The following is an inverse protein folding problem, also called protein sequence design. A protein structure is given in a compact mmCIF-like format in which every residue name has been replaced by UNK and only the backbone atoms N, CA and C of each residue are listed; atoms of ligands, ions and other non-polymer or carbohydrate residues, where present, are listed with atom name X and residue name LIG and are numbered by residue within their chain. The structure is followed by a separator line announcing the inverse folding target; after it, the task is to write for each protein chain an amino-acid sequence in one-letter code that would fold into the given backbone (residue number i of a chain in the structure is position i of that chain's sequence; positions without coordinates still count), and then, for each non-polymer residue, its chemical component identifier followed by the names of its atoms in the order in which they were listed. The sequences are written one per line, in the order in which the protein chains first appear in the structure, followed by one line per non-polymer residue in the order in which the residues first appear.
data_IF_098773752129
#
_entry.id   IF_098773752129
#
_cell.length_a   1.000
_cell.length_b   1.000
_cell.length_c   1.000
_cell.angle_alpha   90.00
_cell.angle_beta   90.00
_cell.angle_gamma   90.00
#
_symmetry.space_group_name_H-M   'P 1'
#
loop_
_entity.id
_entity.type
_entity.pdbx_description
1 polymer ?
#
# COMPACT_ATOMS: atom_id res chain seq x y z
N UNK A 1 19.97 45.75 1.32
CA UNK A 1 19.25 45.41 2.56
C UNK A 1 18.52 44.09 2.15
N UNK A 2 18.78 42.91 2.10
CA UNK A 2 18.01 41.65 1.87
C UNK A 2 16.87 41.60 2.67
N UNK A 3 16.08 41.74 2.21
CA UNK A 3 15.04 41.11 3.79
C UNK A 3 14.63 39.74 3.85
N UNK A 4 14.37 39.40 4.39
CA UNK A 4 14.32 38.04 5.17
C UNK A 4 13.29 36.73 4.35
N UNK A 5 12.91 37.20 3.56
CA UNK A 5 11.77 36.82 2.43
C UNK A 5 12.79 35.83 0.92
N UNK A 6 14.00 36.68 0.73
CA UNK A 6 14.68 36.37 -0.46
C UNK A 6 15.65 35.10 -0.09
N UNK A 7 15.62 34.57 1.02
CA UNK A 7 16.40 33.71 1.62
C UNK A 7 16.10 32.36 1.88
N UNK A 8 15.01 32.07 2.19
CA UNK A 8 13.78 30.72 2.34
C UNK A 8 12.37 31.29 1.74
N UNK A 9 11.64 30.68 1.14
CA UNK A 9 10.47 30.96 0.99
C UNK A 9 9.75 29.85 1.34
N UNK A 10 8.89 29.25 2.64
CA UNK A 10 8.32 28.23 3.13
C UNK A 10 7.40 27.50 1.89
N UNK A 11 6.47 28.21 1.27
CA UNK A 11 6.09 27.67 0.13
C UNK A 11 6.28 27.43 -0.66
N UNK A 12 7.14 27.81 -1.61
CA UNK A 12 8.39 27.38 -2.48
C UNK A 12 8.89 26.09 -1.79
N UNK A 13 9.25 25.97 -1.18
CA UNK A 13 9.73 24.10 0.16
C UNK A 13 8.85 23.30 0.02
N UNK A 14 7.62 23.97 0.19
CA UNK A 14 6.40 23.15 0.39
C UNK A 14 6.21 22.56 -1.06
N UNK A 15 5.98 23.40 -2.04
CA UNK A 15 5.76 22.71 -3.50
C UNK A 15 7.02 21.79 -3.50
N UNK A 16 7.94 22.06 -3.80
CA UNK A 16 9.27 21.15 -3.92
C UNK A 16 9.04 20.02 -3.06
N UNK A 17 9.22 19.74 -1.73
CA UNK A 17 8.32 18.70 -1.33
C UNK A 17 7.69 17.89 -1.43
N UNK A 18 6.17 18.69 -2.38
CA UNK A 18 5.21 17.49 -2.49
C UNK A 18 5.60 17.53 -3.78
N UNK A 19 6.29 17.79 -4.78
CA UNK A 19 6.62 16.98 -5.94
C UNK A 19 7.70 15.87 -5.72
N UNK A 20 8.77 16.33 -5.24
CA UNK A 20 9.53 15.36 -4.38
C UNK A 20 9.10 13.95 -3.84
N UNK A 21 8.22 14.22 -3.04
CA UNK A 21 7.37 13.46 -2.57
C UNK A 21 6.57 12.29 -3.58
N UNK A 22 5.81 12.68 -4.64
CA UNK A 22 5.32 11.84 -5.44
C UNK A 22 6.27 11.38 -5.86
N UNK A 23 7.51 11.74 -6.65
CA UNK A 23 8.42 11.37 -7.16
C UNK A 23 8.81 9.80 -6.62
N UNK A 24 9.30 9.79 -5.51
CA UNK A 24 9.85 9.05 -4.44
C UNK A 24 9.51 8.02 -3.93
N UNK A 25 7.60 8.11 -3.86
CA UNK A 25 6.54 7.16 -3.90
C UNK A 25 6.75 6.25 -4.61
N UNK A 26 6.58 5.18 -3.88
CA UNK A 26 5.92 3.82 -5.17
C UNK A 26 4.63 3.87 -5.26
N UNK A 27 3.98 3.79 -3.70
CA UNK A 27 2.50 3.88 -3.87
C UNK A 27 1.83 4.84 -4.54
N UNK A 28 2.20 6.45 -4.70
CA UNK A 28 1.24 7.41 -5.34
C UNK A 28 0.69 6.80 -6.42
N UNK A 29 1.62 6.05 -7.29
CA UNK A 29 0.91 5.56 -8.59
C UNK A 29 -0.30 4.59 -8.74
N UNK A 30 -0.15 3.76 -7.58
CA UNK A 30 -1.49 3.08 -7.29
C UNK A 30 -2.40 3.17 -6.58
N UNK A 31 -2.55 4.37 -5.91
CA UNK A 31 -4.01 4.64 -4.77
C UNK A 31 -4.07 6.17 -5.64
N UNK A 32 -5.77 6.44 -5.28
CA UNK A 32 -6.57 7.08 -5.77
C UNK A 32 -6.28 8.36 -4.47
N UNK A 33 -6.35 9.44 -4.75
CA UNK A 33 -6.12 10.46 -3.63
C UNK A 33 -7.78 10.73 -3.74
N UNK A 34 -8.55 11.00 -2.32
CA UNK A 34 -9.54 11.50 -1.94
C UNK A 34 -9.46 12.93 -1.02
N UNK A 35 -9.80 13.76 -1.94
CA UNK A 35 -9.69 14.86 -1.24
C UNK A 35 -11.01 15.79 -0.42
N UNK A 36 -11.71 14.90 -0.47
CA UNK A 36 -13.15 15.60 0.45
C UNK A 36 -13.29 15.76 1.94
N UNK A 37 -11.89 15.54 2.08
CA UNK A 37 -11.99 16.63 3.54
C UNK A 37 -11.22 17.68 4.20
N UNK A 38 -10.38 18.01 2.78
CA UNK A 38 -10.28 19.07 3.06
C UNK A 38 -11.00 20.35 2.85
N UNK A 39 -10.31 21.15 4.00
CA UNK A 39 -11.17 23.01 4.44
C UNK A 39 -12.41 22.21 4.96
N UNK A 40 -12.38 20.68 5.22
CA UNK A 40 -14.12 20.51 6.27
C UNK A 40 -13.42 20.02 7.92
N UNK A 41 -14.21 20.50 9.12
CA UNK A 41 -14.35 19.73 10.23
C UNK A 41 -14.35 18.44 10.03
N UNK A 42 -13.42 17.80 11.20
CA UNK A 42 -13.89 16.49 11.79
C UNK A 42 -12.07 15.65 11.08
N UNK A 43 -12.17 14.45 11.45
CA UNK A 43 -10.64 13.56 11.28
C UNK A 43 -11.00 12.21 10.99
N UNK A 44 -12.12 12.17 10.78
CA UNK A 44 -12.83 11.04 10.28
C UNK A 44 -13.75 10.47 9.27
N UNK A 45 -13.33 9.78 8.10
CA UNK A 45 -14.65 9.73 6.55
C UNK A 45 -14.83 7.91 7.09
N UNK A 46 -16.37 7.95 7.03
CA UNK A 46 -16.94 7.25 6.69
C UNK A 46 -17.41 6.79 5.60
N UNK A 47 -16.88 5.44 5.34
CA UNK A 47 -17.51 5.30 3.69
C UNK A 47 -18.53 3.87 3.50
N UNK A 48 -19.32 4.41 3.27
CA UNK A 48 -20.58 2.61 2.57
C UNK A 48 -20.00 1.47 2.05
N UNK A 49 -20.05 0.77 2.17
CA UNK A 49 -19.76 -0.82 1.79
C UNK A 49 -20.88 -1.25 1.49
N UNK A 50 -21.68 -1.26 -0.12
CA UNK A 50 -22.67 -1.84 -0.38
C UNK A 50 -22.55 -3.82 -0.82
N UNK A 51 -23.35 -4.29 -0.13
CA UNK A 51 -23.42 -6.11 -0.64
C UNK A 51 -24.53 -6.18 -1.80
N UNK A 52 -23.77 -7.01 -2.49
CA UNK A 52 -24.90 -7.07 -4.00
C UNK A 52 -26.16 -7.77 -3.12
N UNK A 53 -27.19 -7.43 -4.12
CA UNK A 53 -28.24 -7.83 -4.26
C UNK A 53 -28.89 -9.19 -4.92
N UNK A 54 -28.00 -9.55 -5.37
CA UNK A 54 -28.03 -11.12 -6.11
C UNK A 54 -28.90 -10.52 -7.26
N UNK A 55 -28.91 -11.58 -8.34
CA UNK A 55 -29.57 -12.39 -9.66
C UNK A 55 -30.59 -11.49 -9.77
N UNK A 56 -30.87 -10.95 -11.09
CA UNK A 56 -32.38 -10.65 -11.32
C UNK A 56 -32.95 -12.39 -11.58
N UNK A 57 -34.54 -12.10 -11.76
CA UNK A 57 -35.31 -13.63 -11.54
C UNK A 57 -36.09 -13.37 -12.58
N UNK A 58 -35.67 -13.98 -13.66
CA UNK A 58 -37.12 -14.60 -14.50
C UNK A 58 -38.47 -13.87 -14.50
N UNK A 59 -39.36 -13.40 -14.78
CA UNK A 59 -40.86 -13.21 -14.16
C UNK A 59 -41.95 -13.99 -14.95
N UNK A 60 -42.46 -14.36 -14.98
CA UNK A 60 -43.87 -14.64 -15.61
C UNK A 60 -44.61 -13.76 -15.55
N UNK A 61 -45.85 -13.49 -16.83
CA UNK A 61 -47.02 -12.27 -17.28
C UNK A 61 -47.84 -12.34 -15.72
N UNK A 62 -47.37 -10.98 -15.50
CA UNK A 62 -48.58 -10.48 -14.15
C UNK A 62 -48.02 -11.17 -12.53
N UNK A 63 -46.88 -11.73 -12.79
CA UNK A 63 -46.10 -11.99 -11.46
C UNK A 63 -45.45 -10.48 -10.87
N UNK A 64 -45.49 -10.56 -9.72
CA UNK A 64 -44.81 -9.24 -8.82
C UNK A 64 -43.30 -9.32 -8.56
N UNK A 65 -42.62 -8.37 -9.07
CA UNK A 65 -40.87 -8.20 -8.45
C UNK A 65 -40.94 -8.04 -7.08
N UNK A 66 -40.38 -9.09 -6.42
CA UNK A 66 -40.07 -9.18 -5.12
C UNK A 66 -38.73 -8.19 -4.50
N UNK A 67 -39.27 -7.46 -4.02
CA UNK A 67 -38.15 -6.01 -3.32
C UNK A 67 -37.23 -6.27 -2.79
N UNK A 68 -35.94 -6.71 -2.90
CA UNK A 68 -34.81 -7.00 -2.20
C UNK A 68 -34.32 -5.59 -1.07
N UNK A 69 -34.52 -5.63 -0.01
CA UNK A 69 -33.16 -5.00 0.81
C UNK A 69 -31.69 -5.27 0.60
N UNK A 70 -31.56 -3.89 0.39
CA UNK A 70 -29.84 -3.47 -0.31
C UNK A 70 -29.46 -3.62 1.49
N UNK A 71 -28.02 -4.24 1.48
CA UNK A 71 -27.57 -4.51 2.83
C UNK A 71 -26.30 -3.55 2.53
N UNK A 72 -25.68 -2.80 3.90
CA UNK A 72 -24.47 -2.13 3.81
C UNK A 72 -23.73 -1.91 5.16
N UNK A 73 -22.65 -1.94 5.28
CA UNK A 73 -21.80 -2.02 6.23
C UNK A 73 -20.85 -0.71 6.23
N UNK A 74 -20.36 -0.16 7.11
CA UNK A 74 -19.70 1.12 7.16
C UNK A 74 -18.20 0.92 7.52
N UNK A 75 -17.06 1.64 7.19
CA UNK A 75 -15.76 1.75 7.49
C UNK A 75 -15.58 2.72 7.77
N UNK A 76 -14.95 3.06 9.01
CA UNK A 76 -14.28 4.34 9.18
C UNK A 76 -13.04 4.05 9.24
N UNK A 77 -12.59 5.35 8.59
CA UNK A 77 -11.10 6.10 8.38
C UNK A 77 -10.97 7.14 9.43
N UNK A 78 -9.44 7.00 10.27
CA UNK A 78 -8.91 8.24 11.12
C UNK A 78 -7.62 9.13 10.48
N UNK A 79 -7.93 10.44 10.03
CA UNK A 79 -6.71 10.68 9.55
C UNK A 79 -5.50 11.19 10.14
N UNK A 80 -4.19 11.06 10.53
CA UNK A 80 -3.42 10.87 10.92
C UNK A 80 -2.70 11.76 10.56
N UNK A 81 -2.20 12.83 11.70
CA UNK A 81 -0.89 13.36 11.55
C UNK A 81 0.72 13.13 11.24
N UNK A 82 1.38 13.20 9.95
CA UNK A 82 2.93 12.71 10.05
C UNK A 82 3.17 14.00 9.95
N UNK A 83 4.47 14.27 10.19
CA UNK A 83 5.52 15.31 9.88
C UNK A 83 7.10 14.77 10.77
N UNK A 84 8.28 15.73 10.18
CA UNK A 84 9.63 15.60 10.11
C UNK A 84 9.70 16.48 10.28
N UNK A 85 10.71 16.89 11.27
CA UNK A 85 11.65 17.88 11.43
C UNK A 85 13.52 17.97 11.01
N UNK A 86 14.08 19.16 11.01
CA UNK A 86 15.29 19.04 10.81
C UNK A 86 15.72 20.27 11.51
N UNK A 87 16.62 20.14 12.50
CA UNK A 87 17.37 21.75 12.74
C UNK A 87 18.57 21.87 12.29
N UNK A 88 19.14 23.06 11.89
CA UNK A 88 20.20 23.04 11.57
C UNK A 88 20.89 24.21 12.43
N UNK A 89 22.06 23.91 12.47
CA UNK A 89 22.70 25.36 13.30
C UNK A 89 23.62 26.13 12.76
N UNK A 90 23.68 27.47 13.82
CA UNK A 90 24.18 28.55 12.75
C UNK A 90 26.24 28.90 11.85
N UNK A 91 25.93 27.43 12.85
CA UNK A 91 27.71 27.30 12.85
C UNK A 91 27.68 26.35 11.67
N UNK A 92 26.76 25.40 11.57
CA UNK A 92 26.24 24.08 10.42
C UNK A 92 26.47 24.91 8.86
N UNK A 93 25.24 26.04 9.13
CA UNK A 93 25.36 26.50 8.14
C UNK A 93 26.48 27.45 7.40
N UNK A 94 27.15 28.05 8.26
CA UNK A 94 28.22 28.94 8.23
C UNK A 94 29.89 27.76 7.73
N UNK A 95 29.62 27.27 8.34
CA UNK A 95 31.18 26.19 8.12
C UNK A 95 30.90 24.85 7.26
N UNK A 96 29.77 24.69 7.25
CA UNK A 96 29.09 24.14 6.17
C UNK A 96 29.73 23.72 4.65
N UNK A 97 30.40 22.51 4.26
CA UNK A 97 30.64 22.61 2.57
C UNK A 97 28.99 22.16 1.79
N UNK A 98 28.85 22.61 1.10
CA UNK A 98 27.55 22.72 0.12
C UNK A 98 25.97 23.28 0.62
N UNK A 99 24.68 22.41 0.39
CA UNK A 99 24.07 23.67 1.09
C UNK A 99 23.18 22.60 1.59
N UNK A 100 23.18 22.81 3.15
CA UNK A 100 22.85 21.97 4.21
C UNK A 100 21.08 22.24 3.94
N UNK A 101 20.43 23.48 4.00
CA UNK A 101 19.10 23.32 3.43
C UNK A 101 18.28 22.81 2.54
N UNK A 102 19.12 22.61 1.23
CA UNK A 102 18.54 21.70 0.18
C UNK A 102 18.81 20.47 0.28
N UNK A 103 19.49 19.66 1.14
CA UNK A 103 19.33 18.75 1.75
C UNK A 103 18.71 18.04 2.77
N UNK A 104 18.82 19.32 4.26
CA UNK A 104 17.27 18.61 4.73
C UNK A 104 16.36 18.94 3.87
N UNK A 105 15.63 19.82 3.20
CA UNK A 105 14.52 19.21 2.10
C UNK A 105 14.10 17.90 1.20
N UNK A 106 15.45 17.97 1.11
CA UNK A 106 15.50 16.34 0.32
C UNK A 106 15.26 15.24 1.26
N UNK A 107 15.83 15.30 2.62
CA UNK A 107 15.77 14.13 3.32
C UNK A 107 14.26 13.98 3.84
N UNK A 108 13.78 15.40 4.25
CA UNK A 108 12.63 15.42 4.76
C UNK A 108 11.47 15.04 3.53
N UNK A 109 11.65 15.37 2.59
CA UNK A 109 10.49 14.44 1.21
C UNK A 109 10.88 12.69 1.24
N UNK A 110 11.85 12.70 1.35
CA UNK A 110 12.17 10.70 1.50
C UNK A 110 11.92 10.11 2.32
N UNK A 111 12.03 11.06 3.81
CA UNK A 111 11.14 10.48 5.12
C UNK A 111 9.57 10.53 5.40
N UNK A 112 8.61 11.39 4.59
CA UNK A 112 7.36 11.52 4.24
C UNK A 112 6.79 10.13 3.61
N UNK A 113 8.11 10.48 1.74
CA UNK A 113 7.49 9.46 1.34
C UNK A 113 7.45 8.24 1.38
N UNK A 114 8.55 7.67 2.18
CA UNK A 114 8.69 6.42 3.01
C UNK A 114 7.58 6.27 3.84
N UNK A 115 7.24 6.69 5.05
CA UNK A 115 6.28 6.64 5.48
C UNK A 115 4.99 6.53 4.77
N UNK A 116 4.48 7.09 3.92
CA UNK A 116 3.04 6.77 2.93
C UNK A 116 3.23 5.84 2.45
N UNK A 117 4.53 5.32 1.89
CA UNK A 117 4.62 3.96 1.00
C UNK A 117 4.68 3.06 2.42
N UNK A 118 5.27 3.05 3.47
CA UNK A 118 4.93 2.21 4.21
C UNK A 118 3.33 2.09 4.66
N UNK A 119 2.61 3.40 5.21
CA UNK A 119 1.27 3.18 5.53
C UNK A 119 0.27 2.42 4.50
N UNK A 120 0.79 2.48 2.97
CA UNK A 120 -0.31 2.23 2.08
C UNK A 120 0.17 0.69 1.97
N UNK A 121 1.43 0.03 2.09
CA UNK A 121 1.90 -1.62 1.84
C UNK A 121 1.07 -1.84 3.21
N UNK A 122 1.30 -1.04 4.69
CA UNK A 122 0.85 -1.73 5.64
C UNK A 122 -1.11 -1.51 5.53
N UNK A 123 -1.74 -0.77 4.86
CA UNK A 123 -2.88 -1.23 4.57
C UNK A 123 -3.17 -2.33 3.65
N UNK A 124 -2.13 -2.62 2.42
CA UNK A 124 -3.21 -3.56 1.88
C UNK A 124 -3.07 -5.20 2.55
N UNK A 125 -2.22 -4.76 3.90
CA UNK A 125 -1.96 -6.52 4.75
C UNK A 125 -3.26 -6.83 5.10
N UNK A 126 -4.58 -5.31 5.10
CA UNK A 126 -5.42 -5.82 5.96
C UNK A 126 -6.40 -6.77 4.61
N UNK A 127 -6.14 -7.56 3.44
CA UNK A 127 -7.01 -7.63 2.51
C UNK A 127 -7.44 -9.27 2.88
N UNK A 128 -8.43 -9.54 2.71
CA UNK A 128 -9.04 -10.99 2.91
C UNK A 128 -8.81 -12.35 2.12
N UNK A 129 -8.30 -11.75 0.85
CA UNK A 129 -7.73 -12.58 0.30
C UNK A 129 -6.49 -13.25 -0.08
N UNK A 130 -6.25 -14.55 0.85
CA UNK A 130 -4.88 -14.77 0.74
C UNK A 130 -4.92 -16.46 -0.26
N UNK A 131 -3.67 -16.63 -0.59
CA UNK A 131 -2.84 -17.77 -1.17
C UNK A 131 -1.69 -17.95 -0.99
N UNK A 132 -1.83 -19.39 -0.03
CA UNK A 132 -0.89 -19.42 0.75
C UNK A 132 0.10 -20.91 0.07
N UNK A 133 1.16 -20.17 -0.69
CA UNK A 133 2.11 -21.03 -1.30
C UNK A 133 3.22 -21.06 -0.61
N UNK A 134 3.57 -21.03 1.29
CA UNK A 134 4.48 -21.43 1.94
C UNK A 134 5.54 -22.59 1.67
N UNK A 135 5.25 -23.44 1.05
CA UNK A 135 5.54 -24.81 0.79
C UNK A 135 6.69 -24.78 -0.01
N UNK A 136 6.68 -23.46 -0.65
CA UNK A 136 7.94 -23.33 -2.26
C UNK A 136 8.06 -21.88 -2.13
N UNK A 137 9.89 -21.43 -2.33
CA UNK A 137 10.17 -20.12 -3.12
C UNK A 137 9.17 -19.59 -4.01
N UNK A 138 9.28 -18.28 -4.20
CA UNK A 138 8.45 -17.56 -5.11
C UNK A 138 8.43 -18.41 -6.67
N UNK A 139 7.63 -18.55 -7.36
CA UNK A 139 7.75 -18.62 -8.75
C UNK A 139 7.16 -18.38 -9.69
N UNK A 140 7.22 -18.49 -10.81
CA UNK A 140 5.97 -18.26 -12.23
C UNK A 140 4.79 -18.63 -11.81
N UNK A 141 4.49 -20.01 -11.28
CA UNK A 141 3.14 -20.77 -10.64
C UNK A 141 2.59 -20.02 -9.95
N UNK A 142 3.80 -19.45 -8.87
CA UNK A 142 2.47 -18.85 -7.11
C UNK A 142 1.74 -17.75 -7.92
N UNK A 143 2.44 -16.89 -8.96
CA UNK A 143 1.91 -15.65 -9.30
C UNK A 143 0.83 -15.95 -9.76
N UNK A 144 0.86 -16.74 -10.95
CA UNK A 144 -0.01 -17.50 -11.79
C UNK A 144 -1.63 -17.42 -10.39
N UNK A 145 -0.94 -18.25 -9.61
CA UNK A 145 -2.08 -18.69 -8.81
C UNK A 145 -2.84 -17.71 -7.71
N UNK A 146 -1.98 -16.47 -7.62
CA UNK A 146 -2.76 -15.35 -7.11
C UNK A 146 -2.88 -14.57 -8.06
N UNK A 147 -2.80 -14.42 -9.46
CA UNK A 147 -3.75 -13.74 -10.14
C UNK A 147 -5.08 -14.39 -10.25
N UNK A 148 -4.93 -16.02 -10.59
CA UNK A 148 -6.64 -16.37 -10.76
C UNK A 148 -7.32 -16.36 -9.72
N UNK A 149 -6.51 -16.13 -8.61
CA UNK A 149 -7.68 -16.04 -7.14
C UNK A 149 -8.54 -14.81 -7.63
N UNK A 150 -8.19 -13.72 -8.56
CA UNK A 150 -9.08 -12.57 -8.60
C UNK A 150 -10.50 -13.18 -9.12
N UNK A 151 -10.41 -14.34 -9.90
CA UNK A 151 -12.08 -15.13 -10.69
C UNK A 151 -12.44 -14.61 -11.81
N UNK A 152 -11.38 -13.57 -12.76
CA UNK A 152 -11.36 -12.54 -13.73
C UNK A 152 -12.04 -13.27 -15.06
N UNK A 153 -13.51 -12.84 -15.40
CA UNK A 153 -13.82 -12.95 -16.78
C UNK A 153 -12.36 -12.42 -17.48
N UNK A 154 -12.61 -11.11 -17.59
CA UNK A 154 -11.44 -10.73 -18.70
C UNK A 154 -10.40 -9.79 -18.12
N UNK A 155 -9.34 -10.70 -18.89
CA UNK A 155 -8.10 -9.77 -17.80
C UNK A 155 -8.01 -8.45 -17.44
N UNK A 156 -7.46 -7.74 -16.20
CA UNK A 156 -7.21 -6.29 -16.09
C UNK A 156 -5.94 -6.54 -15.74
N UNK A 157 -5.38 -4.90 -15.60
CA UNK A 157 -4.24 -4.32 -15.03
C UNK A 157 -3.79 -4.74 -13.52
N UNK A 158 -2.71 -5.60 -13.28
CA UNK A 158 -2.03 -5.96 -11.74
C UNK A 158 -1.06 -5.36 -11.35
N UNK A 159 -0.71 -5.29 -10.71
CA UNK A 159 0.68 -5.20 -9.93
C UNK A 159 1.56 -6.31 -8.90
N UNK A 160 2.17 -6.77 -8.75
CA UNK A 160 2.47 -7.45 -7.59
C UNK A 160 3.93 -6.31 -7.01
N UNK A 161 3.89 -6.32 -5.52
CA UNK A 161 5.09 -6.16 -4.95
C UNK A 161 6.19 -7.13 -4.22
N UNK A 162 7.26 -7.51 -4.65
CA UNK A 162 7.85 -8.62 -4.62
C UNK A 162 9.37 -7.81 -3.46
N UNK A 163 9.86 -8.53 -2.86
CA UNK A 163 11.28 -8.18 -2.00
C UNK A 163 12.52 -8.57 -3.12
N UNK A 164 13.73 -7.61 -2.60
CA UNK A 164 14.61 -7.86 -4.10
C UNK A 164 15.27 -9.26 -3.86
N UNK A 165 15.23 -9.74 -2.93
CA UNK A 165 15.54 -11.04 -2.48
C UNK A 165 14.71 -12.02 -3.51
N UNK A 166 13.61 -12.29 -3.33
CA UNK A 166 12.32 -12.88 -4.28
C UNK A 166 13.03 -12.48 -5.72
N UNK A 167 13.05 -11.25 -6.58
CA UNK A 167 13.53 -11.02 -7.39
C UNK A 167 14.52 -11.55 -8.30
N UNK A 168 15.63 -11.94 -7.62
CA UNK A 168 16.81 -12.78 -7.89
C UNK A 168 16.24 -14.59 -7.80
N UNK A 169 15.49 -14.81 -7.11
CA UNK A 169 14.94 -16.02 -7.18
C UNK A 169 14.02 -16.29 -8.58
N UNK A 170 13.17 -15.13 -9.37
CA UNK A 170 12.25 -15.46 -9.94
C UNK A 170 13.68 -15.44 -11.09
N UNK A 171 14.22 -14.60 -11.47
CA UNK A 171 15.39 -14.83 -12.41
C UNK A 171 15.87 -15.93 -13.04
N UNK A 172 15.80 -16.76 -11.43
CA UNK A 172 16.45 -18.33 -11.39
C UNK A 172 15.34 -19.46 -11.94
N UNK A 173 14.12 -18.51 -12.00
CA UNK A 173 13.22 -19.78 -12.13
C UNK A 173 12.93 -20.15 -14.07
N UNK A 174 13.71 -21.83 -13.88
CA UNK A 174 13.70 -21.94 -15.55
C UNK A 174 12.36 -21.86 -15.95
N UNK A 175 10.86 -21.97 -15.68
CA UNK A 175 9.61 -21.66 -16.63
C UNK A 175 9.84 -20.06 -16.77
N UNK A 176 10.10 -19.25 -16.53
CA UNK A 176 10.81 -17.84 -16.60
C UNK A 176 11.81 -17.80 -17.47
N UNK A 177 13.35 -18.77 -17.43
CA UNK A 177 14.32 -18.25 -18.44
C UNK A 177 14.44 -19.06 -19.75
N UNK A 178 13.04 -19.56 -19.84
CA UNK A 178 13.26 -20.67 -20.98
C UNK A 178 13.28 -19.68 -22.15
N UNK A 179 14.11 -19.90 -22.57
CA UNK A 179 13.96 -19.09 -24.33
C UNK A 179 13.13 -19.05 -25.31
N UNK A 180 12.32 -20.24 -25.31
CA UNK A 180 11.14 -21.17 -26.34
C UNK A 180 9.84 -19.82 -25.69
N UNK A 181 9.69 -19.45 -24.41
CA UNK A 181 8.14 -18.94 -24.00
C UNK A 181 8.89 -17.43 -23.76
N UNK A 182 9.41 -16.70 -23.94
CA UNK A 182 9.37 -15.37 -24.23
C UNK A 182 11.10 -14.31 -25.01
N UNK A 183 10.45 -13.49 -25.46
CA UNK A 183 11.44 -12.75 -26.17
C UNK A 183 12.85 -12.59 -25.72
N UNK A 184 14.03 -12.34 -26.66
CA UNK A 184 15.48 -12.71 -26.07
C UNK A 184 15.52 -11.56 -25.05
N UNK A 185 14.93 -10.16 -25.31
CA UNK A 185 14.56 -9.17 -24.17
C UNK A 185 15.09 -9.44 -22.53
N UNK A 186 14.37 -10.64 -22.10
CA UNK A 186 14.51 -10.64 -20.85
C UNK A 186 15.35 -11.44 -20.31
N UNK A 187 16.13 -12.49 -21.13
CA UNK A 187 17.50 -12.99 -21.16
C UNK A 187 18.57 -12.56 -20.88
N UNK A 188 18.70 -11.14 -21.77
CA UNK A 188 19.82 -10.23 -22.31
C UNK A 188 19.95 -8.99 -20.93
N UNK A 189 18.53 -8.62 -20.26
CA UNK A 189 18.52 -7.32 -19.65
C UNK A 189 18.55 -7.46 -18.11
N UNK A 190 17.93 -8.95 -18.15
CA UNK A 190 16.92 -9.53 -16.59
C UNK A 190 16.23 -9.14 -16.31
N UNK A 191 15.43 -7.90 -16.82
CA UNK A 191 13.79 -6.81 -16.42
C UNK A 191 12.91 -8.15 -16.63
N UNK A 192 12.51 -8.30 -15.38
CA UNK A 192 10.87 -9.05 -15.58
C UNK A 192 9.36 -7.71 -15.37
N UNK A 193 9.42 -7.50 -16.45
CA UNK A 193 8.73 -6.78 -16.54
C UNK A 193 7.14 -6.96 -16.12
N UNK A 194 6.68 -7.80 -16.46
CA UNK A 194 4.94 -8.64 -16.42
C UNK A 194 5.30 -10.16 -16.48
N UNK A 195 4.36 -10.65 -15.77
CA UNK A 195 3.90 -12.17 -15.55
C UNK A 195 2.60 -12.32 -15.56
N UNK A 196 1.98 -13.14 -15.74
CA UNK A 196 0.62 -13.15 -16.11
C UNK A 196 -0.34 -11.99 -16.11
N UNK A 197 0.04 -11.04 -17.26
CA UNK A 197 -0.89 -9.82 -16.43
C UNK A 197 -0.70 -8.80 -15.40
N UNK A 198 0.34 -9.51 -14.50
CA UNK A 198 0.56 -8.38 -13.60
C UNK A 198 2.56 -7.55 -13.71
N UNK A 199 2.61 -6.24 -13.69
CA UNK A 199 3.71 -5.54 -13.67
C UNK A 199 4.58 -5.94 -12.44
N UNK A 200 5.76 -6.43 -12.52
CA UNK A 200 6.13 -6.74 -11.42
C UNK A 200 7.14 -5.57 -10.67
N UNK A 201 6.78 -5.30 -9.32
CA UNK A 201 7.49 -3.89 -8.74
C UNK A 201 8.26 -4.02 -7.26
N UNK A 202 9.45 -4.50 -7.29
CA UNK A 202 10.30 -4.07 -6.21
C UNK A 202 10.18 -3.05 -5.22
N UNK A 203 10.41 -4.11 -3.94
CA UNK A 203 10.37 -3.12 -3.07
C UNK A 203 10.72 -3.88 -1.65
N UNK A 204 11.81 -2.72 -0.99
CA UNK A 204 12.18 -3.51 0.47
C UNK A 204 10.98 -3.30 1.50
N UNK A 205 9.97 -2.93 1.41
CA UNK A 205 8.54 -2.98 2.31
C UNK A 205 7.72 -4.22 2.11
N UNK A 206 8.43 -5.01 1.75
CA UNK A 206 7.57 -6.21 1.86
C UNK A 206 7.76 -6.96 3.21
N UNK A 207 6.35 -7.44 3.65
CA UNK A 207 6.78 -7.87 4.93
C UNK A 207 7.25 -9.23 4.70
N UNK A 208 8.36 -9.33 5.63
CA UNK A 208 8.84 -10.46 5.90
C UNK A 208 8.35 -11.13 7.19
N UNK A 209 7.81 -12.24 7.96
CA UNK A 209 7.29 -12.61 9.17
C UNK A 209 8.25 -13.93 9.30
N UNK A 210 8.94 -13.84 10.36
CA UNK A 210 9.91 -15.48 10.75
C UNK A 210 8.85 -16.21 11.14
N UNK A 211 7.45 -15.86 11.99
CA UNK A 211 6.47 -16.43 12.93
C UNK A 211 5.50 -15.72 12.80
N UNK A 212 4.37 -16.41 11.89
CA UNK A 212 3.31 -16.49 11.57
C UNK A 212 1.94 -17.40 11.61
N UNK A 213 0.47 -17.04 11.48
CA UNK A 213 -0.23 -17.53 12.20
C UNK A 213 -1.44 -17.78 10.93
N UNK A 214 -1.84 -19.36 10.64
CA UNK A 214 -2.70 -19.85 9.44
C UNK A 214 -3.74 -20.36 10.38
N UNK A 215 -5.38 -20.20 9.73
CA UNK A 215 -6.30 -20.80 9.90
C UNK A 215 -6.18 -22.44 10.12
N UNK A 216 -6.37 -22.75 11.38
CA UNK A 216 -6.72 -24.47 10.98
C UNK A 216 -7.23 -25.09 11.90
N UNK A 217 -8.22 -25.66 11.60
CA UNK A 217 -9.48 -26.40 12.60
C UNK A 217 -8.48 -27.41 13.22
N UNK A 218 -7.41 -27.93 13.39
CA UNK A 218 -6.79 -28.74 14.35
C UNK A 218 -5.71 -27.76 15.40
N UNK A 219 -5.58 -26.52 15.14
CA UNK A 219 -4.52 -25.63 15.70
C UNK A 219 -5.53 -25.46 17.22
N UNK A 220 -4.81 -24.44 17.40
CA UNK A 220 -5.22 -23.52 19.06
C UNK A 220 -6.19 -22.49 19.02
N UNK A 221 -7.59 -22.20 19.71
CA UNK A 221 -8.13 -21.51 19.49
C UNK A 221 -7.68 -20.09 20.05
N UNK A 222 -7.87 -18.86 19.23
CA UNK A 222 -7.81 -17.79 19.87
C UNK A 222 -7.97 -16.76 20.58
N UNK A 223 -7.68 -16.88 21.71
CA UNK A 223 -7.79 -16.06 23.33
C UNK A 223 -7.77 -14.50 23.39
N UNK A 224 -8.84 -13.55 23.92
CA UNK A 224 -7.98 -12.39 23.87
C UNK A 224 -6.84 -11.75 23.72
N UNK A 225 -5.73 -12.42 24.25
CA UNK A 225 -4.66 -12.23 24.81
C UNK A 225 -3.45 -12.66 23.89
N UNK A 226 -3.96 -13.44 22.97
CA UNK A 226 -2.88 -13.50 21.56
C UNK A 226 -3.65 -13.04 20.44
N UNK A 227 -4.92 -12.26 20.47
CA UNK A 227 -5.54 -12.17 19.05
C UNK A 227 -4.56 -10.62 18.54
N UNK A 228 -3.85 -9.72 19.33
CA UNK A 228 -2.92 -8.97 18.79
C UNK A 228 -2.01 -9.62 18.33
N UNK A 229 -1.44 -10.58 18.59
CA UNK A 229 -0.15 -11.20 17.91
C UNK A 229 -0.74 -11.81 16.39
N UNK A 230 -1.68 -12.70 16.26
CA UNK A 230 -2.54 -13.54 15.33
C UNK A 230 -2.22 -12.21 14.29
N UNK A 231 -2.94 -10.97 14.72
CA UNK A 231 -3.62 -10.19 14.08
C UNK A 231 -2.37 -9.22 13.30
N UNK A 232 -1.10 -9.72 13.90
CA UNK A 232 -0.31 -8.74 12.64
C UNK A 232 -0.44 -9.83 11.64
N UNK A 233 -0.42 -11.05 11.28
CA UNK A 233 -0.34 -11.67 9.91
C UNK A 233 -1.76 -12.76 9.57
N UNK A 234 -2.71 -11.91 10.41
CA UNK A 234 -4.13 -12.75 9.81
C UNK A 234 -4.74 -11.72 10.59
N UNK A 235 -5.32 -10.06 9.52
CA UNK A 235 -5.49 -9.16 10.33
C UNK A 235 -7.63 -9.34 10.73
N UNK A 236 -7.71 -10.60 10.46
CA UNK A 236 -9.27 -10.35 10.47
C UNK A 236 -9.46 -11.91 11.72
N UNK A 237 -8.24 -12.06 11.95
CA UNK A 237 -8.62 -13.40 13.11
C UNK A 237 -9.50 -12.85 14.18
N UNK A 238 -10.30 -13.66 14.45
CA UNK A 238 -11.68 -13.08 16.12
C UNK A 238 -11.35 -14.36 17.13
N UNK A 239 -11.59 -14.12 18.06
CA UNK A 239 -11.33 -14.27 19.23
C UNK A 239 -11.98 -16.09 18.84
N UNK A 240 -12.13 -17.12 19.01
CA UNK A 240 -12.32 -18.55 19.00
C UNK A 240 -11.85 -18.91 17.84
N UNK A 241 -11.51 -18.31 16.87
CA UNK A 241 -11.18 -19.30 15.00
C UNK A 241 -10.17 -19.87 16.23
N UNK A 242 -9.41 -21.07 15.59
CA UNK A 242 -8.45 -21.98 15.34
C UNK A 242 -7.43 -20.94 14.39
N UNK A 243 -6.19 -21.67 14.82
CA UNK A 243 -4.99 -21.13 14.50
C UNK A 243 -3.54 -22.28 14.36
N UNK A 244 -3.13 -22.64 13.80
CA UNK A 244 -1.60 -22.76 14.21
C UNK A 244 -0.35 -21.97 13.73
N UNK A 245 0.35 -21.59 14.57
CA UNK A 245 1.64 -20.87 14.26
C UNK A 245 2.74 -21.52 13.81
N UNK A 246 3.05 -21.00 12.64
CA UNK A 246 4.03 -21.44 11.66
C UNK A 246 5.76 -20.61 12.12
N UNK A 247 6.37 -21.23 12.17
CA UNK A 247 7.96 -20.82 11.72
C UNK A 247 9.16 -20.57 10.91
N UNK A 248 8.63 -21.20 9.83
CA UNK A 248 8.98 -20.95 8.50
C UNK A 248 8.53 -19.48 7.84
N UNK A 249 9.61 -18.84 7.57
CA UNK A 249 9.89 -17.92 7.12
C UNK A 249 9.12 -17.71 5.82
N UNK A 250 8.45 -16.31 5.91
CA UNK A 250 7.41 -16.13 4.55
C UNK A 250 7.20 -14.61 4.36
N UNK A 251 7.42 -14.63 3.01
CA UNK A 251 7.35 -13.33 2.39
C UNK A 251 6.12 -13.07 2.29
N UNK A 252 5.06 -12.26 2.53
CA UNK A 252 3.76 -11.64 2.45
C UNK A 252 3.56 -10.81 1.04
N UNK A 253 3.25 -11.28 -0.44
CA UNK A 253 3.60 -10.37 -1.27
C UNK A 253 2.13 -9.77 -1.79
N UNK A 254 1.70 -8.35 -1.93
CA UNK A 254 0.72 -8.29 -2.05
C UNK A 254 0.48 -8.11 -3.62
N UNK A 255 -0.34 -8.43 -4.32
CA UNK A 255 -1.06 -8.19 -5.45
C UNK A 255 -2.39 -7.33 -5.62
N UNK A 256 -2.44 -6.13 -6.68
CA UNK A 256 -3.20 -5.37 -6.39
C UNK A 256 -3.69 -5.17 -7.96
N UNK A 257 -4.64 -5.39 -7.91
CA UNK A 257 -5.63 -4.66 -9.21
C UNK A 257 -6.09 -3.51 -9.80
N UNK A 258 -5.09 -3.24 -10.92
CA UNK A 258 -6.01 -1.23 -10.47
C UNK A 258 -7.16 -0.71 -11.60
N UNK A 259 -7.07 -1.51 -12.54
CA UNK A 259 -8.17 -1.63 -13.26
C UNK A 259 -9.51 -2.86 -12.94
N UNK A 260 -10.97 -2.39 -13.49
CA UNK A 260 -11.79 -3.00 -13.03
C UNK A 260 -11.95 -3.98 -13.96
N UNK A 261 -12.81 -4.90 -13.92
CA UNK A 261 -13.51 -5.86 -14.73
C UNK A 261 -14.30 -5.50 -14.88
N UNK A 262 -14.79 -5.55 -16.28
CA UNK A 262 -15.94 -4.93 -17.25
C UNK A 262 -17.47 -4.49 -16.87
N UNK A 263 -17.87 -5.81 -15.51
CA UNK A 263 -18.89 -6.23 -16.16
C UNK A 263 -19.79 -6.42 -14.60
N UNK A 264 -18.83 -6.53 -13.53
CA UNK A 264 -18.84 -7.10 -12.42
C UNK A 264 -18.84 -6.14 -11.10
N UNK A 265 -17.60 -4.92 -11.31
CA UNK A 265 -17.13 -4.51 -10.16
C UNK A 265 -17.34 -2.64 -9.64
N UNK A 266 -17.39 -2.62 -8.46
CA UNK A 266 -17.59 -1.23 -8.25
C UNK A 266 -16.00 -0.39 -8.41
N UNK A 267 -16.42 0.59 -9.18
CA UNK A 267 -15.32 1.43 -9.71
C UNK A 267 -13.92 2.36 -8.40
N UNK A 268 -14.54 1.83 -6.93
CA UNK A 268 -14.09 2.19 -6.20
C UNK A 268 -12.35 1.53 -6.33
N UNK A 269 -10.97 2.27 -6.40
CA UNK A 269 -9.93 1.59 -6.23
C UNK A 269 -9.73 0.64 -4.91
N UNK A 270 -8.56 -0.17 -5.28
CA UNK A 270 -8.01 -1.33 -3.92
C UNK A 270 -7.62 -0.17 -2.40
N UNK A 271 -6.98 0.78 -3.30
CA UNK A 271 -6.25 1.73 -1.90
C UNK A 271 -6.82 3.37 -2.37
N UNK A 272 -7.29 3.91 -0.95
CA UNK A 272 -7.25 5.52 -1.19
C UNK A 272 -6.77 5.58 -0.45
N UNK A 273 -6.17 7.58 -0.90
CA UNK A 273 -5.64 8.05 0.22
C UNK A 273 -6.24 9.20 0.37
N UNK A 274 -6.38 9.58 1.63
CA UNK A 274 -7.53 10.30 2.19
C UNK A 274 -6.58 11.28 2.54
N UNK A 275 -6.93 12.53 1.81
CA UNK A 275 -5.72 13.61 2.41
C UNK A 275 -6.86 14.72 3.02
N UNK A 276 -6.09 15.58 3.96
CA UNK A 276 -6.80 16.03 4.38
C UNK A 276 -6.12 17.70 4.71
N UNK A 277 -4.92 17.69 4.83
CA UNK A 277 -3.48 18.65 4.38
C UNK A 277 -3.08 17.88 3.46
N UNK A 278 -1.95 18.57 2.79
CA UNK A 278 -1.25 18.49 1.75
C UNK A 278 -0.21 18.79 2.65
N UNK A 279 1.60 18.81 2.62
CA UNK A 279 2.39 19.31 2.58
C UNK A 279 2.99 20.28 2.94
N UNK A 280 3.04 20.47 4.33
CA UNK A 280 3.04 22.30 4.84
C UNK A 280 4.67 22.49 4.97
N UNK A 281 5.31 23.35 4.91
CA UNK A 281 6.43 23.55 5.83
C UNK A 281 6.36 25.22 6.52
N UNK A 282 7.02 24.43 7.77
CA UNK A 282 6.66 25.92 8.60
C UNK A 282 8.60 25.79 9.07
N UNK A 283 9.07 27.25 8.99
CA UNK A 283 9.91 27.33 9.42
C UNK A 283 10.27 28.21 10.58
N UNK A 284 11.24 27.70 11.62
CA UNK A 284 10.91 29.02 12.81
C UNK A 284 12.45 28.70 13.24
N UNK A 285 13.10 30.25 13.47
CA UNK A 285 13.99 30.25 14.04
C UNK A 285 14.27 30.96 15.47
N UNK A 286 15.14 30.31 15.66
CA UNK A 286 15.41 30.12 17.19
C UNK A 286 16.70 31.47 17.43
N UNK A 287 16.19 32.23 18.08
CA UNK A 287 17.22 33.60 18.30
C UNK A 287 18.90 33.26 18.68
N UNK A 288 19.69 33.14 17.10
CA UNK A 288 21.56 32.88 17.42
C UNK A 288 21.70 31.76 17.80
N UNK A 289 20.92 30.88 17.60
CA UNK A 289 21.35 29.22 17.73
C UNK A 289 20.65 28.30 16.64
N UNK A 290 19.84 28.42 16.05
CA UNK A 290 19.58 27.27 15.02
C UNK A 290 18.15 27.78 14.23
N UNK A 291 18.30 27.10 12.96
CA UNK A 291 16.83 27.28 11.97
C UNK A 291 16.41 25.73 12.01
N UNK A 292 14.96 25.63 12.49
CA UNK A 292 14.12 24.61 12.50
C UNK A 292 13.09 24.39 11.34
N UNK A 293 12.89 23.28 10.32
CA UNK A 293 12.43 23.36 9.20
C UNK A 293 11.53 22.04 9.80
N UNK A 294 10.18 22.46 9.76
CA UNK A 294 9.20 20.69 9.56
C UNK A 294 8.31 21.37 8.65
N UNK A 295 8.16 20.00 8.17
CA UNK A 295 7.22 19.88 7.41
C UNK A 295 6.30 18.71 8.01
N UNK A 296 4.46 18.77 7.55
CA UNK A 296 3.60 18.05 8.20
C UNK A 296 2.51 17.93 6.87
N UNK A 297 2.23 16.84 7.35
CA UNK A 297 0.73 16.67 6.44
C UNK A 297 -0.31 15.81 7.08
N UNK A 298 -1.34 16.10 6.36
CA UNK A 298 -2.52 14.97 7.20
C UNK A 298 -3.24 14.34 6.27
N UNK A 299 -3.03 13.06 6.59
CA UNK A 299 -3.36 12.07 5.74
C UNK A 299 -3.26 10.36 6.04
N UNK A 300 -4.03 9.53 5.11
CA UNK A 300 -4.09 8.37 5.75
C UNK A 300 -4.69 7.38 4.19
N UNK A 301 -3.56 6.19 3.94
CA UNK A 301 -3.78 5.64 2.92
C UNK A 301 -4.59 4.69 4.29
N UNK A 302 -5.77 3.98 2.64
CA UNK A 302 -6.68 2.85 3.34
C UNK A 302 -7.11 2.16 2.22
N UNK A 303 -7.31 0.76 2.91
CA UNK A 303 -7.88 0.15 1.86
C UNK A 303 -9.48 0.26 1.79
N UNK A 304 -9.59 0.37 0.06
CA UNK A 304 -11.49 0.66 -0.14
C UNK A 304 -11.80 -0.14 -0.37
N UNK A 305 -11.26 -1.11 -1.29
CA UNK A 305 -11.52 -2.39 -1.76
C UNK A 305 -10.91 -3.19 -1.70
N UNK A 306 -11.40 -4.51 -0.54
CA UNK A 306 -10.41 -5.66 -0.25
C UNK A 306 -10.82 -6.46 -1.32
N UNK A 307 -11.48 -6.77 -2.65
CA UNK A 307 -11.32 -7.54 -3.38
C UNK A 307 -10.62 -7.72 -4.40
N UNK A 308 -10.14 -6.33 -4.64
CA UNK A 308 -8.83 -5.94 -5.48
C UNK A 308 -7.68 -6.19 -4.86
N UNK A 309 -7.55 -6.93 -3.75
CA UNK A 309 -6.33 -6.83 -3.07
C UNK A 309 -6.10 -8.72 -2.84
N UNK A 310 -5.27 -9.30 -3.31
CA UNK A 310 -4.87 -10.55 -2.80
C UNK A 310 -3.52 -10.59 -2.20
N UNK A 311 -3.31 -10.92 -1.05
CA UNK A 311 -1.99 -11.63 -0.11
C UNK A 311 -1.21 -12.96 -0.46
N UNK A 312 -0.32 -13.16 -1.28
CA UNK A 312 0.40 -14.06 -2.19
C UNK A 312 1.44 -14.45 -0.49
N UNK A 313 1.36 -15.68 0.12
CA UNK A 313 2.41 -16.19 0.73
C UNK A 313 3.19 -17.24 0.20
N UNK A 314 4.90 -16.74 0.55
CA UNK A 314 5.69 -17.56 -0.06
C UNK A 314 6.75 -17.63 0.55
N UNK A 315 7.64 -18.98 0.71
CA UNK A 315 8.51 -19.29 1.50
C UNK A 315 9.96 -17.96 1.50
N UNK A 316 10.01 -18.09 2.30
CA UNK A 316 11.22 -16.61 1.96
C UNK A 316 12.84 -17.22 2.33
#
# INVERSE_FOLDING_TARGET
MFKNGDVFDPEVVSDMISAKVSQKSLMTGYTKTDTTLQGTPGSTKTIPVWGYIGQAVDLQEGEKIDSTKMSYTTKQYTIKKIGKGVEITDEAQLSGYGNPIGEATNQIAKSIAEKLDNDSVDALYGAKNIVDDTTAVIKYSAIVDGTDKFDEEVASQKVIIIAPEQMSTLRKDPDFTSADKYEAGVLRDGAIGRISGCDVRVSKKVKKFSEWYKYDESGTAITSTNLAEVQKSLPFAKVGEKVTKVTTPAYFNPIIKLTNDAETEDDAPAITYFLKRGELVEHDRHVGVSDEIVCTAFGMPALTNEEKVVILKVKA
#
